data_IF_610687440230
#
_entry.id   IF_610687440230
#
_cell.length_a   1.000
_cell.length_b   1.000
_cell.length_c   1.000
_cell.angle_alpha   90.00
_cell.angle_beta   90.00
_cell.angle_gamma   90.00
#
_symmetry.space_group_name_H-M   'P 1'
#
loop_
_entity.id
_entity.type
_entity.pdbx_description
1 polymer ?
#
# COMPACT_ATOMS: atom_id res chain seq x y z
N UNK A 1 -1.36 -4.61 -21.61
CA UNK A 1 -1.72 -5.08 -20.51
C UNK A 1 -1.65 -3.84 -19.35
N UNK A 2 -2.54 -3.93 -18.40
CA UNK A 2 -3.13 -3.09 -17.63
C UNK A 2 -2.10 -2.94 -16.56
N UNK A 3 -1.48 -1.33 -16.21
CA UNK A 3 -0.01 -1.36 -15.47
C UNK A 3 -0.65 -1.77 -13.62
N UNK A 4 0.54 -1.65 -13.14
CA UNK A 4 0.39 -1.48 -11.71
C UNK A 4 0.84 -0.01 -11.57
N UNK A 5 0.02 0.65 -10.81
CA UNK A 5 0.34 1.82 -10.29
C UNK A 5 0.50 1.92 -9.04
N UNK A 6 1.35 2.38 -8.45
CA UNK A 6 2.23 2.68 -6.95
C UNK A 6 1.82 4.15 -6.64
N UNK A 7 0.86 3.91 -5.39
CA UNK A 7 0.68 5.37 -4.89
C UNK A 7 1.01 5.92 -3.39
N UNK A 8 2.05 6.52 -3.34
CA UNK A 8 2.89 6.40 -1.82
C UNK A 8 2.06 6.76 -0.60
N UNK A 9 2.59 6.51 0.29
CA UNK A 9 1.73 7.77 1.63
C UNK A 9 2.17 9.39 1.66
N UNK A 10 1.61 9.73 3.02
CA UNK A 10 2.01 11.04 2.88
C UNK A 10 3.26 11.85 2.92
N UNK A 11 4.55 11.34 3.21
CA UNK A 11 5.85 11.42 3.45
C UNK A 11 6.18 11.09 2.05
N UNK A 12 6.07 10.05 0.90
CA UNK A 12 6.58 9.44 -0.27
C UNK A 12 6.46 10.45 -1.34
N UNK A 13 7.44 10.34 -2.33
CA UNK A 13 7.69 11.07 -3.47
C UNK A 13 6.80 9.75 -5.02
N UNK A 14 6.95 10.19 -5.49
CA UNK A 14 6.88 8.67 -6.58
C UNK A 14 8.04 8.14 -6.62
N UNK A 15 9.54 8.81 -6.53
CA UNK A 15 10.76 7.66 -6.46
C UNK A 15 10.59 6.90 -5.59
N UNK A 16 10.05 6.59 -4.35
CA UNK A 16 10.08 5.68 -3.50
C UNK A 16 10.18 4.41 -3.99
N UNK A 17 9.10 4.64 -5.25
CA UNK A 17 9.22 2.80 -5.49
C UNK A 17 10.17 2.56 -6.52
N UNK A 18 11.33 3.41 -6.48
CA UNK A 18 12.22 2.80 -7.16
C UNK A 18 12.92 1.20 -7.55
N UNK A 19 12.88 0.46 -6.50
CA UNK A 19 13.06 -0.32 -6.45
C UNK A 19 12.19 -1.64 -6.77
N UNK A 20 10.49 -1.26 -6.90
CA UNK A 20 9.79 -1.65 -7.39
C UNK A 20 9.58 -1.73 -8.94
N UNK A 21 10.04 -0.49 -9.59
CA UNK A 21 10.43 -0.16 -11.11
C UNK A 21 11.00 -1.02 -11.68
N UNK A 22 12.38 -0.95 -10.78
CA UNK A 22 13.28 -1.86 -11.64
C UNK A 22 13.13 -3.41 -11.35
N UNK A 23 12.60 -4.33 -10.81
CA UNK A 23 12.56 -5.36 -10.32
C UNK A 23 11.43 -5.74 -11.26
N UNK A 24 10.26 -4.99 -11.26
CA UNK A 24 8.70 -5.67 -11.63
C UNK A 24 8.91 -5.65 -13.86
N UNK A 25 9.77 -4.08 -13.95
CA UNK A 25 9.74 -3.48 -15.54
C UNK A 25 11.06 -4.64 -16.22
N UNK A 26 12.36 -5.22 -14.85
CA UNK A 26 13.52 -6.16 -15.97
C UNK A 26 12.57 -7.55 -15.87
N UNK A 27 11.12 -7.82 -15.53
CA UNK A 27 10.41 -9.20 -15.58
C UNK A 27 9.49 -8.71 -16.52
N UNK A 28 9.26 -7.59 -17.58
CA UNK A 28 7.85 -7.37 -18.27
C UNK A 28 6.91 -6.95 -17.62
N UNK A 29 6.62 -6.86 -16.62
CA UNK A 29 5.58 -5.59 -15.99
C UNK A 29 5.40 -4.28 -16.40
N UNK A 30 4.01 -3.87 -16.58
CA UNK A 30 4.21 -2.36 -16.96
C UNK A 30 4.01 -1.51 -15.46
N UNK A 31 4.96 -1.13 -14.89
CA UNK A 31 4.50 -0.39 -13.21
C UNK A 31 4.56 1.40 -13.95
N UNK A 32 3.86 1.70 -13.00
CA UNK A 32 3.99 3.31 -13.09
C UNK A 32 3.67 3.74 -11.81
N UNK A 33 4.69 4.61 -10.95
CA UNK A 33 4.90 5.52 -9.66
C UNK A 33 3.96 6.64 -10.08
N UNK A 34 3.12 7.58 -9.24
CA UNK A 34 2.57 8.98 -8.96
C UNK A 34 3.04 9.47 -8.03
N UNK A 35 3.03 10.68 -7.92
CA UNK A 35 2.96 11.55 -6.91
C UNK A 35 1.67 12.24 -6.59
N UNK A 36 1.38 11.90 -5.33
CA UNK A 36 -0.17 12.41 -5.30
C UNK A 36 -0.08 14.31 -5.55
N UNK A 37 -1.27 14.34 -6.16
CA UNK A 37 -1.37 15.78 -7.03
C UNK A 37 -1.87 16.77 -5.72
N UNK A 38 -1.74 18.24 -5.71
CA UNK A 38 -2.36 19.18 -4.88
C UNK A 38 -3.93 19.49 -4.91
N UNK A 39 -4.71 18.70 -4.27
CA UNK A 39 -6.03 18.57 -3.60
C UNK A 39 -6.45 18.19 -2.44
N UNK A 40 -7.38 18.86 -2.50
CA UNK A 40 -7.59 19.01 -1.04
C UNK A 40 -8.84 18.60 0.16
N UNK A 41 -9.61 17.92 -1.05
CA UNK A 41 -10.41 16.15 -0.66
C UNK A 41 -10.28 15.21 -1.42
N UNK A 42 -11.07 14.73 -0.99
CA UNK A 42 -11.29 13.10 -1.48
C UNK A 42 -12.31 13.51 -2.92
N UNK A 43 -12.77 13.99 -3.36
CA UNK A 43 -13.56 14.15 -4.63
C UNK A 43 -13.17 14.81 -5.54
N UNK A 44 -11.74 15.55 -5.12
CA UNK A 44 -10.81 16.00 -6.04
C UNK A 44 -9.82 15.15 -6.35
N UNK A 45 -9.20 14.41 -5.40
CA UNK A 45 -8.55 13.47 -5.46
C UNK A 45 -9.14 12.27 -6.69
N UNK A 46 -10.64 11.96 -6.67
CA UNK A 46 -10.96 10.61 -8.05
C UNK A 46 -10.85 11.47 -8.88
N UNK A 47 -11.35 12.77 -9.17
CA UNK A 47 -11.61 12.95 -10.53
C UNK A 47 -10.20 13.68 -10.80
N UNK A 48 -8.78 14.07 -10.31
CA UNK A 48 -7.59 14.46 -10.66
C UNK A 48 -7.12 12.90 -11.06
N UNK A 49 -7.01 11.87 -10.45
CA UNK A 49 -7.08 10.38 -10.61
C UNK A 49 -7.30 10.12 -11.65
N UNK A 50 -8.70 9.85 -11.85
CA UNK A 50 -9.47 10.16 -13.30
C UNK A 50 -9.09 10.35 -14.53
N UNK A 51 -9.09 11.75 -14.16
CA UNK A 51 -8.01 12.55 -15.76
C UNK A 51 -6.64 12.05 -15.79
N UNK A 52 -6.10 11.75 -14.76
CA UNK A 52 -4.50 11.15 -15.10
C UNK A 52 -4.67 10.00 -15.43
N UNK A 53 -5.48 9.28 -15.67
CA UNK A 53 -5.82 7.55 -16.21
C UNK A 53 -6.26 7.67 -17.46
N UNK A 54 -6.67 8.75 -17.79
CA UNK A 54 -7.58 8.79 -19.18
C UNK A 54 -6.62 9.57 -20.34
N UNK A 55 -5.45 10.62 -19.54
CA UNK A 55 -4.65 11.64 -20.11
C UNK A 55 -3.03 10.54 -20.32
N UNK A 56 -3.20 9.09 -19.96
CA UNK A 56 -2.26 8.19 -20.20
C UNK A 56 -2.59 7.01 -20.98
N UNK A 57 -3.96 6.67 -21.41
CA UNK A 57 -5.31 5.96 -22.23
C UNK A 57 -4.65 4.21 -21.65
N UNK A 58 -5.27 4.73 -20.17
CA UNK A 58 -5.42 3.63 -19.36
C UNK A 58 -6.89 3.06 -18.63
N UNK A 59 -7.63 2.32 -19.74
CA UNK A 59 -8.81 2.07 -19.23
C UNK A 59 -8.73 1.07 -17.74
N UNK A 60 -8.11 0.38 -17.40
CA UNK A 60 -7.92 -0.48 -16.77
C UNK A 60 -6.45 -0.69 -15.79
N UNK A 61 -6.74 -0.71 -14.28
CA UNK A 61 -5.28 -0.93 -13.66
C UNK A 61 -5.06 -1.57 -12.99
N UNK A 62 -4.27 -2.21 -11.83
CA UNK A 62 -4.03 -2.52 -10.32
C UNK A 62 -3.58 -1.52 -9.93
N UNK A 63 -3.95 -1.58 -8.73
CA UNK A 63 -3.38 -0.47 -7.69
C UNK A 63 -2.30 -0.68 -6.20
N UNK A 64 -0.90 -0.62 -6.05
CA UNK A 64 -0.13 -0.84 -5.10
C UNK A 64 -0.42 0.01 -4.38
N UNK A 65 -0.89 0.18 -2.97
CA UNK A 65 -1.11 2.00 -2.22
C UNK A 65 -0.28 1.34 -0.70
N UNK A 66 0.08 2.38 -0.49
CA UNK A 66 0.65 2.38 1.30
C UNK A 66 0.08 3.39 2.17
N UNK A 67 0.21 3.13 3.56
CA UNK A 67 -0.49 3.73 4.48
C UNK A 67 -1.49 4.72 3.15
N UNK A 68 -1.59 6.39 3.48
CA UNK A 68 -2.88 7.57 2.71
C UNK A 68 -2.91 6.51 1.27
N UNK A 69 -1.74 6.46 0.61
CA UNK A 69 -1.81 5.76 -0.90
C UNK A 69 -2.84 4.43 -0.96
N UNK A 70 -2.67 3.71 -0.22
CA UNK A 70 -3.63 2.40 0.64
C UNK A 70 -5.10 2.94 0.56
N UNK A 71 -5.05 3.91 1.65
CA UNK A 71 -6.44 4.32 1.56
C UNK A 71 -6.97 5.57 0.42
N UNK A 72 -6.45 5.82 -0.39
CA UNK A 72 -6.93 6.53 -1.82
C UNK A 72 -6.95 5.80 -2.76
N UNK A 73 -6.07 4.46 -2.89
CA UNK A 73 -6.38 3.22 -3.55
C UNK A 73 -7.68 2.70 -3.65
N UNK A 74 -8.09 2.95 -2.44
CA UNK A 74 -9.65 2.07 -2.04
C UNK A 74 -10.58 2.57 -2.38
N UNK A 75 -10.49 4.03 -1.57
CA UNK A 75 -11.76 5.39 -2.01
C UNK A 75 -11.61 5.41 -3.36
N UNK A 76 -10.58 5.21 -4.30
CA UNK A 76 -10.96 5.44 -5.97
C UNK A 76 -11.70 4.14 -6.12
N UNK A 77 -11.25 3.29 -5.79
CA UNK A 77 -11.84 1.53 -6.24
C UNK A 77 -13.17 1.18 -5.91
N UNK A 78 -13.82 2.53 -4.91
CA UNK A 78 -15.07 2.48 -4.50
C UNK A 78 -15.92 3.33 -5.49
N UNK A 79 -15.10 4.07 -5.71
CA UNK A 79 -15.83 5.09 -6.64
C UNK A 79 -15.85 5.33 -8.54
N UNK A 80 -15.09 4.24 -8.69
CA UNK A 80 -14.56 3.70 -10.26
C UNK A 80 -14.26 2.16 -10.31
N UNK A 81 -14.90 1.38 -9.79
CA UNK A 81 -14.77 -0.41 -9.45
C UNK A 81 -14.93 -0.76 -10.91
N UNK A 82 -15.27 -0.12 -12.26
CA UNK A 82 -14.71 -0.47 -13.29
C UNK A 82 -13.14 -0.30 -14.13
N UNK A 83 -12.38 0.30 -13.21
CA UNK A 83 -11.10 0.84 -13.88
C UNK A 83 -10.11 0.21 -12.91
N UNK A 84 -10.93 -0.62 -11.68
CA UNK A 84 -9.98 -1.04 -10.88
C UNK A 84 -9.90 -2.55 -10.84
N UNK A 85 -8.46 -3.29 -11.32
CA UNK A 85 -8.63 -4.76 -11.60
C UNK A 85 -8.57 -5.59 -10.91
N UNK A 86 -7.64 -4.78 -9.33
CA UNK A 86 -6.86 -5.51 -8.36
C UNK A 86 -6.36 -4.44 -7.02
N UNK A 87 -6.18 -4.88 -5.95
CA UNK A 87 -5.93 -3.84 -4.72
C UNK A 87 -4.95 -4.94 -4.46
N UNK A 88 -3.28 -4.10 -4.40
CA UNK A 88 -2.33 -4.36 -3.13
C UNK A 88 -2.14 -3.35 -2.18
N UNK A 89 -2.97 -3.80 -0.80
CA UNK A 89 -3.22 -2.45 0.11
C UNK A 89 -1.74 -2.96 1.63
N UNK A 90 -1.06 -1.91 1.60
CA UNK A 90 0.13 -2.08 2.76
C UNK A 90 0.49 -1.62 3.62
N UNK A 91 0.10 -1.76 4.97
CA UNK A 91 0.46 -0.78 6.06
C UNK A 91 -0.67 0.53 5.71
N UNK A 92 -1.81 0.44 5.83
CA UNK A 92 -2.87 0.92 5.62
C UNK A 92 -3.97 1.10 6.76
N UNK A 93 -5.56 1.80 6.08
CA UNK A 93 -6.06 2.55 7.23
C UNK A 93 -7.47 2.47 6.83
N UNK A 94 -9.01 2.48 7.20
CA UNK A 94 -9.59 2.47 6.33
C UNK A 94 -10.13 3.67 6.40
N UNK A 95 -10.37 4.51 7.14
CA UNK A 95 -11.05 5.86 7.71
C UNK A 95 -9.88 6.97 8.53
N UNK A 96 -10.36 8.30 8.27
CA UNK A 96 -9.48 9.20 8.48
C UNK A 96 -9.77 9.35 9.90
N UNK A 97 -11.01 9.31 10.52
CA UNK A 97 -11.05 9.97 12.11
C UNK A 97 -9.99 9.87 13.04
N UNK A 98 -9.44 8.97 13.05
CA UNK A 98 -8.50 8.37 13.89
C UNK A 98 -6.85 9.76 13.93
N UNK A 99 -6.89 10.03 12.68
CA UNK A 99 -5.68 11.07 12.27
C UNK A 99 -6.28 12.57 11.90
N UNK A 100 -7.61 12.43 12.11
CA UNK A 100 -7.94 13.94 12.30
C UNK A 100 -8.30 14.60 14.07
N UNK A 101 -8.41 13.35 14.79
CA UNK A 101 -8.85 13.32 16.33
C UNK A 101 -6.98 13.50 16.92
N UNK A 102 -6.32 12.97 15.73
CA UNK A 102 -5.03 13.09 16.56
C UNK A 102 -3.93 13.99 16.21
N UNK A 103 -4.72 15.30 15.23
CA UNK A 103 -3.92 16.16 14.71
C UNK A 103 -5.37 17.45 15.45
N UNK A 104 -4.38 17.93 16.31
CA UNK A 104 -5.37 19.31 17.11
C UNK A 104 -5.70 20.64 16.03
N UNK A 105 -4.59 20.68 15.27
CA UNK A 105 -4.72 21.87 14.40
C UNK A 105 -5.28 21.20 12.87
N UNK A 106 -5.73 20.05 13.08
CA UNK A 106 -6.61 19.68 11.01
C UNK A 106 -7.41 20.70 10.53
N UNK A 107 -8.15 21.52 11.30
CA UNK A 107 -8.92 22.42 10.30
C UNK A 107 -8.19 23.56 9.88
N UNK A 108 -6.96 23.76 10.04
CA UNK A 108 -6.00 24.99 9.93
C UNK A 108 -4.64 24.05 8.74
N UNK A 109 -4.68 23.32 8.66
CA UNK A 109 -3.55 22.35 8.09
C UNK A 109 -2.84 22.56 6.69
N UNK A 110 -4.21 23.25 5.76
CA UNK A 110 -3.66 24.33 4.45
C UNK A 110 -3.15 25.52 4.23
N UNK A 111 -2.90 26.01 6.01
CA UNK A 111 -2.46 27.18 6.24
C UNK A 111 -1.38 27.12 7.42
N UNK A 112 -0.84 25.87 7.86
CA UNK A 112 0.85 25.38 8.73
C UNK A 112 1.76 25.71 8.26
N UNK A 113 3.09 26.38 8.61
CA UNK A 113 3.83 27.08 8.12
C UNK A 113 4.93 25.50 7.65
N UNK A 114 4.99 24.94 6.76
CA UNK A 114 6.18 23.83 6.09
C UNK A 114 6.95 23.01 7.35
N UNK A 115 7.53 24.04 8.05
CA UNK A 115 8.47 23.31 9.12
C UNK A 115 7.60 22.33 10.41
N UNK A 116 6.44 23.00 10.20
CA UNK A 116 5.55 22.59 11.14
C UNK A 116 5.30 21.45 10.37
N UNK A 117 4.55 20.80 9.15
CA UNK A 117 4.58 19.79 8.13
C UNK A 117 4.65 18.80 7.87
N UNK A 118 6.33 19.32 8.05
CA UNK A 118 7.50 17.98 8.15
C UNK A 118 7.87 18.00 9.39
N UNK A 119 7.87 18.53 10.43
CA UNK A 119 7.79 18.21 11.80
C UNK A 119 6.71 17.03 11.94
N UNK A 120 5.60 17.20 11.51
CA UNK A 120 4.97 16.04 11.99
C UNK A 120 4.56 14.96 11.63
N UNK A 121 5.01 15.16 10.16
CA UNK A 121 5.08 13.61 8.92
C UNK A 121 6.59 12.98 9.49
N UNK A 122 7.56 13.86 10.40
CA UNK A 122 8.51 12.98 10.81
C UNK A 122 8.64 12.34 12.29
N UNK A 123 7.22 12.89 12.98
CA UNK A 123 7.51 12.44 14.08
C UNK A 123 6.19 11.32 14.26
N UNK A 124 5.77 10.88 12.55
CA UNK A 124 4.92 9.93 12.52
C UNK A 124 6.02 8.19 12.50
N UNK A 125 7.22 8.64 12.11
CA UNK A 125 8.64 8.00 11.83
C UNK A 125 9.12 7.48 13.11
N UNK A 126 9.58 6.38 13.42
CA UNK A 126 10.00 6.40 15.03
C UNK A 126 11.65 6.67 14.83
N UNK A 127 12.13 7.81 16.13
CA UNK A 127 13.31 7.83 16.41
C UNK A 127 13.81 5.77 16.84
N UNK A 128 14.69 5.85 16.70
CA UNK A 128 15.05 4.26 17.41
C UNK A 128 16.43 3.48 16.61
N UNK A 129 16.74 2.31 17.41
CA UNK A 129 17.70 1.35 16.97
C UNK A 129 16.87 0.75 16.30
N UNK A 130 16.89 1.28 14.60
CA UNK A 130 16.67 0.47 13.34
C UNK A 130 17.89 -1.00 13.09
N UNK A 131 17.21 -2.07 12.28
CA UNK A 131 18.02 -2.85 11.40
C UNK A 131 18.18 -1.86 10.09
N UNK A 132 19.30 -1.92 10.10
CA UNK A 132 20.35 -1.01 9.13
C UNK A 132 19.09 -0.86 7.24
N UNK A 133 18.87 -1.84 7.02
CA UNK A 133 17.30 -1.84 5.86
C UNK A 133 16.36 -1.04 6.30
N UNK A 134 16.20 -0.82 7.43
CA UNK A 134 14.98 0.20 7.99
C UNK A 134 15.09 1.53 7.92
N UNK A 135 16.87 1.92 8.64
CA UNK A 135 17.46 2.81 9.09
C UNK A 135 17.85 3.70 7.53
N UNK A 136 18.40 3.11 6.59
CA UNK A 136 18.71 3.35 5.31
C UNK A 136 16.80 3.46 4.60
N UNK A 137 16.08 3.07 4.33
CA UNK A 137 14.44 3.53 4.30
C UNK A 137 13.84 4.35 4.60
N UNK A 138 14.48 4.96 6.34
CA UNK A 138 14.05 6.26 6.87
C UNK A 138 14.44 7.20 6.01
N UNK A 139 16.10 7.15 6.16
CA UNK A 139 16.88 8.62 5.98
C UNK A 139 16.46 9.10 4.43
N UNK A 140 16.21 7.36 3.58
CA UNK A 140 15.64 8.18 1.94
C UNK A 140 14.49 9.28 1.82
N UNK A 141 13.63 8.38 2.69
CA UNK A 141 12.14 9.39 3.02
C UNK A 141 11.88 10.48 3.74
N UNK A 142 13.06 10.79 4.62
CA UNK A 142 13.48 11.61 5.09
C UNK A 142 14.44 12.89 4.08
N UNK A 143 14.82 12.33 3.20
CA UNK A 143 15.09 13.31 2.24
C UNK A 143 14.10 13.58 1.56
N UNK A 144 13.44 12.62 1.10
CA UNK A 144 11.92 13.70 -0.22
C UNK A 144 11.57 14.18 0.63
N UNK A 145 10.77 13.95 1.83
CA UNK A 145 10.39 14.78 2.76
C UNK A 145 10.81 16.44 2.76
N UNK A 146 12.07 16.39 2.81
CA UNK A 146 13.05 17.75 2.85
C UNK A 146 13.09 18.56 1.32
N UNK A 147 12.61 17.62 -0.38
CA UNK A 147 12.06 18.40 -0.95
C UNK A 147 10.72 18.81 -1.14
N UNK A 148 9.98 18.24 -0.57
CA UNK A 148 8.61 18.48 -0.76
C UNK A 148 8.43 19.56 -0.38
N UNK A 149 7.18 20.67 -1.04
CA UNK A 149 6.70 21.94 -0.40
C UNK A 149 5.84 22.20 -0.05
N UNK A 150 5.47 22.98 0.74
CA UNK A 150 4.32 23.41 2.05
C UNK A 150 3.09 22.81 1.17
N UNK A 151 3.28 23.22 0.09
CA UNK A 151 1.82 23.20 -0.67
C UNK A 151 1.33 21.73 -0.79
N UNK A 152 2.46 20.79 -1.24
CA UNK A 152 2.18 19.31 -1.32
C UNK A 152 2.03 18.54 -0.12
N UNK A 153 2.37 18.91 0.68
CA UNK A 153 2.57 18.15 2.02
C UNK A 153 1.29 18.29 2.92
N UNK A 154 0.89 19.68 2.64
CA UNK A 154 -0.51 20.43 3.18
C UNK A 154 -1.60 19.92 2.61
N UNK A 155 -1.80 19.76 1.42
CA UNK A 155 -2.65 18.95 0.64
C UNK A 155 -2.70 16.93 1.01
N UNK A 156 -1.33 16.90 1.11
CA UNK A 156 -1.56 15.35 1.49
C UNK A 156 -2.25 14.68 2.61
N UNK A 157 -1.44 16.01 3.90
CA UNK A 157 -2.12 15.96 5.15
C UNK A 157 -3.73 16.01 5.33
N UNK A 158 -4.32 17.00 4.76
CA UNK A 158 -5.58 17.42 4.60
C UNK A 158 -6.52 16.39 3.80
N UNK A 159 -6.09 15.39 2.80
CA UNK A 159 -6.54 14.00 2.69
C UNK A 159 -6.36 12.89 3.67
N UNK A 160 -5.34 13.49 4.59
CA UNK A 160 -5.03 12.41 6.08
C UNK A 160 -5.85 12.67 7.01
N UNK A 161 -6.77 14.06 7.15
CA UNK A 161 -7.57 14.47 8.29
C UNK A 161 -9.02 14.99 8.22
N UNK A 162 -9.16 15.03 6.18
CA UNK A 162 -10.68 15.66 5.98
C UNK A 162 -11.70 14.15 6.10
N UNK A 163 -12.62 14.22 6.71
CA UNK A 163 -13.21 13.17 7.32
C UNK A 163 -14.25 11.69 6.58
N UNK A 164 -13.34 10.80 5.66
CA UNK A 164 -14.42 9.77 4.91
C UNK A 164 -13.33 8.27 5.48
N UNK A 165 -14.50 7.23 5.39
CA UNK A 165 -14.11 6.05 5.36
C UNK A 165 -14.56 5.33 3.96
N UNK A 166 -14.15 4.12 4.56
CA UNK A 166 -13.98 3.39 2.89
C UNK A 166 -15.33 2.27 3.11
N UNK A 167 -16.53 2.14 2.45
CA UNK A 167 -17.06 1.69 2.05
C UNK A 167 -17.09 -0.08 1.70
N UNK A 168 -18.16 -0.77 1.02
CA UNK A 168 -17.85 -1.88 0.52
C UNK A 168 -17.88 -1.36 -0.88
N UNK A 169 -16.71 -2.33 -1.18
CA UNK A 169 -16.21 -2.08 -2.82
C UNK A 169 -17.05 -3.13 -3.34
N UNK A 170 -16.91 -2.88 -4.93
CA UNK A 170 -17.66 -4.09 -5.63
C UNK A 170 -16.60 -5.08 -6.59
N UNK A 171 -15.02 -4.88 -5.95
CA UNK A 171 -14.29 -5.69 -6.20
C UNK A 171 -14.01 -6.61 -5.38
N UNK A 172 -14.01 -8.10 -5.80
CA UNK A 172 -13.94 -9.18 -5.32
C UNK A 172 -12.73 -9.15 -4.20
N UNK A 173 -12.82 -9.69 -2.76
CA UNK A 173 -11.75 -9.57 -2.14
C UNK A 173 -10.55 -10.79 -2.18
N UNK A 174 -11.06 -11.31 -3.05
CA UNK A 174 -9.99 -12.35 -4.13
C UNK A 174 -8.96 -11.78 -4.72
N UNK A 175 -9.34 -10.73 -5.27
CA UNK A 175 -8.59 -9.62 -6.31
C UNK A 175 -7.58 -8.80 -5.05
N UNK A 176 -7.56 -9.07 -3.97
CA UNK A 176 -7.11 -8.08 -3.06
C UNK A 176 -6.03 -8.77 -2.15
N UNK A 177 -4.55 -8.25 -2.09
CA UNK A 177 -3.88 -8.63 -0.83
C UNK A 177 -3.46 -7.58 -0.06
N UNK A 178 -3.19 -8.09 0.97
CA UNK A 178 -2.80 -7.05 2.03
C UNK A 178 -1.34 -7.43 2.90
N UNK A 179 -0.52 -6.45 2.44
CA UNK A 179 0.95 -6.62 2.74
C UNK A 179 1.22 -5.93 3.91
N UNK A 180 1.03 -6.26 5.24
CA UNK A 180 1.48 -5.01 6.44
C UNK A 180 2.65 -6.05 6.71
N UNK A 181 3.42 -5.01 7.59
CA UNK A 181 4.47 -5.58 8.76
C UNK A 181 4.30 -5.73 9.78
N UNK A 182 4.44 -6.48 10.74
CA UNK A 182 4.34 -7.00 11.76
C UNK A 182 5.24 -6.55 13.42
N UNK A 183 6.33 -5.73 12.69
CA UNK A 183 7.16 -4.18 13.72
C UNK A 183 6.74 -2.99 13.35
N UNK A 184 7.75 -2.25 13.83
CA UNK A 184 6.85 -0.75 14.24
C UNK A 184 6.08 -0.25 12.60
N UNK A 185 4.79 0.21 12.70
CA UNK A 185 4.23 1.20 11.90
C UNK A 185 3.79 2.27 12.33
N UNK A 186 3.64 3.63 12.16
CA UNK A 186 3.10 5.02 12.21
C UNK A 186 1.58 4.07 12.29
N UNK A 187 1.05 3.45 11.48
CA UNK A 187 -0.19 3.18 11.00
C UNK A 187 -0.72 2.40 12.38
N UNK A 188 -1.67 2.57 13.38
CA UNK A 188 -2.25 1.95 14.75
C UNK A 188 -2.34 0.45 14.48
N UNK A 189 -2.14 -0.37 14.68
CA UNK A 189 -2.16 -1.95 14.62
C UNK A 189 -3.95 -2.13 14.34
N UNK A 190 -4.87 -1.51 15.18
CA UNK A 190 -6.20 -1.31 15.11
C UNK A 190 -6.88 -1.32 13.72
N UNK A 191 -6.13 -0.13 13.14
CA UNK A 191 -6.81 0.15 11.99
C UNK A 191 -6.13 -0.73 10.48
N UNK A 192 -4.85 -1.37 10.88
CA UNK A 192 -4.92 -2.52 9.75
C UNK A 192 -5.76 -4.15 9.99
N UNK A 193 -6.05 -4.45 11.26
CA UNK A 193 -6.93 -5.03 11.62
C UNK A 193 -8.37 -5.07 11.25
N UNK A 194 -8.89 -3.43 11.00
CA UNK A 194 -9.88 -3.36 10.22
C UNK A 194 -9.58 -3.59 9.08
N UNK A 195 -8.64 -3.12 8.10
CA UNK A 195 -8.56 -3.70 6.87
C UNK A 195 -8.27 -5.03 6.76
N UNK A 196 -8.50 -6.02 8.02
CA UNK A 196 -7.98 -7.54 7.54
C UNK A 196 -9.76 -7.66 7.73
N UNK A 197 -10.29 -7.50 8.85
CA UNK A 197 -11.82 -7.93 9.01
C UNK A 197 -12.77 -7.09 8.09
N UNK A 198 -12.53 -5.96 6.73
CA UNK A 198 -13.05 -5.57 5.77
C UNK A 198 -13.42 -6.38 4.41
N UNK A 199 -12.03 -7.20 4.10
CA UNK A 199 -12.07 -7.96 3.07
C UNK A 199 -11.18 -9.38 3.46
N UNK A 200 -12.50 -10.35 4.47
CA UNK A 200 -11.74 -11.21 5.24
C UNK A 200 -11.51 -12.61 3.72
N UNK A 201 -11.73 -12.36 2.15
CA UNK A 201 -11.49 -13.07 0.90
C UNK A 201 -10.21 -12.80 0.73
N UNK A 202 -9.14 -11.79 1.24
CA UNK A 202 -8.15 -11.00 0.42
C UNK A 202 -6.87 -12.15 1.27
N UNK A 203 -6.04 -12.57 0.01
CA UNK A 203 -4.95 -12.75 0.33
C UNK A 203 -3.88 -11.80 1.70
N UNK A 204 -3.31 -12.60 2.69
CA UNK A 204 -2.85 -11.70 3.57
C UNK A 204 -0.87 -12.10 3.03
N UNK A 205 -0.41 -11.43 3.50
CA UNK A 205 1.11 -11.28 3.10
C UNK A 205 2.12 -10.34 4.28
N UNK A 206 1.99 -11.01 5.49
CA UNK A 206 2.52 -10.65 6.11
C UNK A 206 3.74 -10.67 6.35
N UNK A 207 4.61 -9.34 6.48
CA UNK A 207 5.86 -9.50 6.56
C UNK A 207 6.65 -9.54 8.14
N UNK A 208 7.50 -10.38 8.43
CA UNK A 208 8.10 -9.98 9.94
C UNK A 208 8.73 -8.82 10.33
N UNK A 209 9.17 -8.27 9.43
CA UNK A 209 10.10 -6.73 9.67
C UNK A 209 9.99 -5.99 8.30
N UNK A 210 9.88 -4.61 8.03
CA UNK A 210 10.04 -3.41 7.30
C UNK A 210 10.06 -2.41 7.89
N UNK A 211 8.92 -1.68 9.00
CA UNK A 211 8.83 -0.71 9.56
C UNK A 211 7.72 0.23 8.57
N UNK A 212 7.43 1.19 8.49
CA UNK A 212 7.01 2.52 7.53
C UNK A 212 7.59 2.15 6.27
N UNK A 213 8.11 1.21 5.44
CA UNK A 213 8.09 1.85 4.30
C UNK A 213 9.34 0.17 3.64
N UNK A 214 8.32 -0.86 3.67
CA UNK A 214 8.65 -2.23 3.38
C UNK A 214 9.05 -2.61 1.67
N UNK A 215 8.56 -1.57 0.78
CA UNK A 215 8.75 -1.27 -0.24
C UNK A 215 10.33 -1.32 -0.71
N UNK A 216 11.23 -0.36 0.41
CA UNK A 216 12.28 -0.14 0.25
C UNK A 216 13.25 -0.42 1.67
N UNK A 217 12.48 -0.68 2.11
CA UNK A 217 13.50 -2.30 3.49
C UNK A 217 13.67 -3.54 3.20
N UNK A 218 12.60 -4.44 2.56
CA UNK A 218 12.09 -5.33 1.86
C UNK A 218 11.66 -5.23 0.85
N UNK A 219 12.58 -4.96 -0.18
CA UNK A 219 11.81 -4.98 -1.68
C UNK A 219 11.89 -5.90 -2.23
N UNK A 220 12.87 -6.69 -2.20
CA UNK A 220 12.25 -8.72 -2.46
C UNK A 220 11.16 -9.02 -1.79
N UNK A 221 11.26 -9.13 -0.67
CA UNK A 221 9.66 -9.99 -0.09
C UNK A 221 8.66 -8.87 -0.70
N UNK A 222 8.57 -8.14 -0.74
CA UNK A 222 7.92 -6.94 -2.11
C UNK A 222 7.48 -7.15 -2.90
N UNK A 223 8.29 -7.29 -3.56
CA UNK A 223 8.42 -7.36 -5.03
C UNK A 223 7.81 -8.92 -5.33
N UNK A 224 8.49 -9.70 -4.21
CA UNK A 224 7.85 -11.44 -4.53
C UNK A 224 5.91 -11.68 -4.56
N UNK A 225 5.65 -10.73 -3.50
CA UNK A 225 3.91 -10.58 -3.12
C UNK A 225 3.81 -9.84 -4.29
N UNK A 226 4.21 -8.35 -4.96
CA UNK A 226 3.44 -7.93 -6.08
C UNK A 226 3.62 -8.92 -7.39
N UNK A 227 4.44 -9.79 -7.71
CA UNK A 227 4.62 -10.58 -8.74
C UNK A 227 3.92 -11.75 -8.45
N UNK A 228 3.68 -12.31 -7.25
CA UNK A 228 2.14 -13.48 -6.90
C UNK A 228 1.10 -13.06 -6.72
N UNK A 229 0.42 -11.32 -6.83
CA UNK A 229 -0.25 -10.91 -7.01
C UNK A 229 -0.94 -10.66 -8.16
N UNK A 230 0.24 -10.08 -9.09
CA UNK A 230 -0.37 -9.58 -10.05
C UNK A 230 -0.20 -11.28 -11.01
N UNK A 231 0.53 -12.22 -10.96
CA UNK A 231 0.05 -13.54 -11.51
C UNK A 231 -1.16 -14.28 -11.60
N UNK A 232 -1.50 -13.97 -9.83
CA UNK A 232 -3.17 -14.50 -9.81
C UNK A 232 -3.90 -13.62 -10.05
N UNK A 233 -3.60 -12.90 -10.35
CA UNK A 233 -5.29 -11.45 -11.16
C UNK A 233 -4.86 -11.51 -12.71
N UNK A 234 -4.00 -12.84 -13.55
CA UNK A 234 -4.36 -13.04 -14.76
C UNK A 234 -3.33 -11.88 -15.39
N UNK A 235 -2.10 -11.55 -14.66
CA UNK A 235 -1.44 -10.59 -15.51
C UNK A 235 0.06 -11.37 -15.41
N UNK A 236 -0.32 -11.98 -17.01
CA UNK A 236 1.07 -12.07 -17.71
C UNK A 236 2.29 -10.98 -17.75
N UNK A 237 3.66 -11.33 -17.49
CA UNK A 237 4.71 -10.41 -17.88
C UNK A 237 4.97 -10.54 -19.55
N UNK A 238 5.98 -9.79 -19.85
CA UNK A 238 6.12 -9.64 -21.32
C UNK A 238 7.31 -9.29 -20.79
N UNK A 239 8.45 -10.25 -21.05
CA UNK A 239 9.99 -10.29 -21.06
C UNK A 239 10.61 -10.09 -22.74
N UNK A 240 9.71 -10.40 -23.40
CA UNK A 240 9.87 -10.06 -24.83
C UNK A 240 9.68 -8.34 -25.08
N UNK A 241 9.15 -7.60 -24.24
CA UNK A 241 9.19 -6.42 -24.37
C UNK A 241 9.91 -5.20 -23.35
N UNK A 242 10.93 -6.09 -23.34
CA UNK A 242 12.56 -5.65 -22.19
C UNK A 242 13.48 -5.45 -22.97
N UNK A 243 13.41 -4.09 -23.45
CA UNK A 243 14.60 -3.56 -24.31
C UNK A 243 16.01 -4.27 -23.75
N UNK A 244 16.97 -5.32 -23.92
CA UNK A 244 17.99 -5.98 -23.83
C UNK A 244 18.85 -5.14 -24.03
N UNK A 245 19.93 -4.53 -22.84
CA UNK A 245 21.20 -4.27 -23.35
C UNK A 245 21.89 -5.02 -24.68
N UNK A 246 22.47 -4.47 -25.94
CA UNK A 246 22.96 -5.49 -26.93
C UNK A 246 23.97 -6.37 -26.45
N UNK A 247 23.20 -7.70 -26.80
CA UNK A 247 24.53 -8.88 -27.42
C UNK A 247 25.72 -8.35 -27.94
N UNK A 248 26.62 -7.81 -27.31
CA UNK A 248 27.76 -7.63 -28.61
C UNK A 248 27.92 -8.38 -29.03
N UNK A 249 28.40 -8.46 -30.76
CA UNK A 249 28.02 -9.33 -31.44
C UNK A 249 29.66 -11.04 -31.62
N UNK A 250 29.20 -11.56 -31.20
CA UNK A 250 29.73 -13.10 -31.80
C UNK A 250 28.64 -13.81 -32.37
N UNK A 251 29.04 -14.36 -33.83
CA UNK A 251 30.18 -14.16 -35.07
C UNK A 251 31.35 -15.46 -34.74
N UNK A 252 30.74 -16.62 -35.41
CA UNK A 252 29.46 -16.91 -36.50
C UNK A 252 29.34 -17.90 -37.17
N UNK A 253 29.14 -18.33 -38.27
CA UNK A 253 28.28 -19.15 -38.85
C UNK A 253 29.12 -20.64 -38.82
N UNK A 254 28.46 -21.51 -38.77
CA UNK A 254 28.87 -22.95 -39.78
C UNK A 254 27.90 -23.49 -39.98
N UNK A 255 27.15 -23.80 -41.08
CA UNK A 255 25.88 -24.68 -41.33
C UNK A 255 26.10 -26.11 -42.10
N UNK A 256 25.98 -27.48 -41.27
CA UNK A 256 25.77 -28.73 -41.71
C UNK A 256 24.39 -28.98 -41.88
N UNK A 257 23.82 -29.60 -43.05
CA UNK A 257 22.66 -30.04 -43.48
C UNK A 257 22.90 -31.49 -43.82
N UNK A 258 22.35 -32.51 -43.25
CA UNK A 258 22.41 -33.82 -44.00
C UNK A 258 20.94 -34.36 -43.72
N UNK A 259 20.58 -34.45 -45.63
CA UNK A 259 19.36 -35.43 -45.47
C UNK A 259 19.73 -36.69 -45.80
N UNK A 260 19.42 -37.62 -44.97
CA UNK A 260 19.36 -39.30 -45.53
C UNK A 260 18.03 -39.71 -45.84
N UNK A 261 17.77 -40.86 -46.71
CA UNK A 261 16.99 -41.41 -47.14
C UNK A 261 16.36 -42.74 -46.93
N UNK A 262 15.26 -42.99 -46.62
CA UNK A 262 14.53 -44.14 -46.46
C UNK A 262 14.96 -45.37 -45.82
N UNK A 263 14.45 -46.68 -46.03
CA UNK A 263 13.26 -47.29 -46.53
C UNK A 263 12.60 -48.32 -45.04
N UNK A 264 11.06 -48.70 -45.21
CA UNK A 264 10.05 -49.33 -45.28
C UNK A 264 10.76 -50.91 -45.15
N UNK A 265 9.81 -51.45 -44.70
CA UNK A 265 8.73 -51.35 -43.56
C UNK A 265 8.61 -52.37 -41.96
N UNK A 266 7.93 -52.65 -41.24
CA UNK A 266 7.27 -53.76 -41.69
C UNK A 266 5.99 -54.45 -40.59
N UNK A 267 5.01 -54.82 -40.88
CA UNK A 267 3.97 -55.41 -39.67
C UNK A 267 3.20 -56.78 -40.86
N UNK A 268 2.01 -57.64 -39.98
CA UNK A 268 1.78 -57.94 -38.79
C UNK A 268 2.38 -58.62 -37.54
N UNK A 269 1.58 -59.28 -36.40
CA UNK A 269 0.74 -59.68 -36.08
C UNK A 269 0.53 -59.75 -33.95
N UNK A 270 -0.47 -59.66 -33.55
CA UNK A 270 -1.48 -60.47 -33.44
C UNK A 270 -1.55 -61.53 -32.19
N UNK A 271 -1.44 -61.46 -31.48
CA UNK A 271 -2.45 -62.62 -30.46
C UNK A 271 -3.23 -62.58 -29.27
N UNK A 272 -4.49 -62.54 -29.05
CA UNK A 272 -5.29 -63.41 -28.08
C UNK A 272 -4.85 -63.30 -26.61
N UNK A 273 -6.26 -63.34 -25.55
CA UNK A 273 -7.16 -63.66 -25.39
C UNK A 273 -7.66 -64.14 -24.11
N UNK A 274 -9.24 -63.43 -23.80
CA UNK A 274 -9.80 -63.68 -22.73
C UNK A 274 -9.90 -63.11 -21.22
N UNK A 275 -11.06 -62.96 -21.20
CA UNK A 275 -12.54 -63.45 -20.78
C UNK A 275 -13.06 -63.81 -19.37
N UNK A 276 -13.41 -62.63 -18.70
CA UNK A 276 -14.03 -63.12 -17.56
C UNK A 276 -15.52 -62.09 -16.90
N UNK A 277 -16.30 -62.75 -16.67
CA UNK A 277 -17.95 -62.11 -16.16
C UNK A 277 -17.30 -61.63 -14.63
N UNK A 278 -18.80 -61.41 -14.32
CA UNK A 278 -19.98 -61.29 -14.17
C UNK A 278 -20.37 -59.46 -13.23
N UNK A 279 -22.07 -59.41 -13.76
CA UNK A 279 -22.76 -58.13 -12.45
C UNK A 279 -21.93 -57.88 -11.05
N UNK A 280 -22.88 -56.97 -10.02
CA UNK A 280 -23.81 -56.34 -9.86
C UNK A 280 -24.02 -54.88 -10.22
N UNK A 281 -25.43 -54.20 -10.11
CA UNK A 281 -26.18 -53.62 -9.54
C UNK A 281 -26.31 -53.61 -8.13
N UNK A 282 -26.65 -52.65 -7.05
CA UNK A 282 -27.74 -51.39 -7.43
C UNK A 282 -27.61 -50.45 -6.26
N UNK A 283 -27.71 -49.14 -6.48
CA UNK A 283 -28.72 -47.92 -6.36
C UNK A 283 -28.78 -47.39 -5.26
N UNK A 284 -29.38 -46.30 -5.04
CA UNK A 284 -29.75 -45.08 -4.29
C UNK A 284 -31.01 -45.51 -2.78
N UNK A 285 -31.52 -45.16 -1.78
CA UNK A 285 -31.12 -43.70 -1.65
C UNK A 285 -31.48 -43.27 -0.41
N UNK A 286 -31.94 -41.72 -0.34
CA UNK A 286 -32.42 -40.95 0.86
C UNK A 286 -32.42 -40.91 2.45
N UNK A 287 -32.73 -39.44 3.03
CA UNK A 287 -32.49 -39.11 4.27
C UNK A 287 -33.97 -38.91 4.99
N UNK A 288 -33.60 -39.12 6.55
CA UNK A 288 -34.97 -38.27 7.18
C UNK A 288 -34.89 -37.18 8.00
N UNK A 289 -35.69 -35.77 8.65
CA UNK A 289 -35.87 -34.90 9.16
C UNK A 289 -35.67 -35.06 10.57
N UNK A 290 -35.83 -33.14 11.06
CA UNK A 290 -36.30 -33.81 12.51
C UNK A 290 -35.25 -32.78 13.52
N UNK A 291 -35.44 -31.57 14.26
CA UNK A 291 -36.59 -30.94 14.46
C UNK A 291 -36.67 -29.66 15.87
N UNK A 292 -37.01 -28.84 15.46
CA UNK A 292 -37.77 -27.69 17.08
C UNK A 292 -36.90 -27.59 18.33
N UNK A 293 -37.42 -26.38 18.62
CA UNK A 293 -37.97 -25.39 18.85
C UNK A 293 -37.98 -23.92 19.80
N UNK A 294 -37.72 -22.42 19.88
CA UNK A 294 -38.07 -22.19 20.58
C UNK A 294 -36.87 -21.57 22.06
N UNK A 295 -36.76 -20.16 22.55
CA UNK A 295 -37.22 -19.24 22.50
C UNK A 295 -37.24 -17.80 22.83
N UNK A 296 -37.73 -16.71 23.16
CA UNK A 296 -37.71 -15.32 22.48
C UNK A 296 -38.10 -14.00 23.62
N UNK A 297 -37.77 -13.48 24.64
CA UNK A 297 -38.18 -12.33 25.23
C UNK A 297 -36.86 -11.14 25.27
N UNK A 298 -36.75 -10.14 26.52
CA UNK A 298 -37.18 -9.14 25.56
C UNK A 298 -37.41 -8.07 26.22
N UNK A 299 -36.38 -6.62 26.02
CA UNK A 299 -35.90 -5.36 26.62
C UNK A 299 -35.75 -4.68 27.48
N UNK A 300 -36.14 -3.43 28.08
CA UNK A 300 -35.60 -2.01 27.33
C UNK A 300 -34.57 -0.83 28.03
N UNK A 301 -34.47 -0.28 27.62
CA UNK A 301 -34.13 1.39 28.14
C UNK A 301 -33.38 1.77 29.34
N UNK A 302 -32.64 2.58 28.93
CA UNK A 302 -32.31 4.04 29.43
C UNK A 302 -31.64 4.69 28.61
N UNK A 303 -31.83 6.16 28.90
CA UNK A 303 -31.04 7.61 28.19
C UNK A 303 -30.73 8.66 28.75
N UNK A 304 -29.46 9.62 28.37
CA UNK A 304 -29.11 10.73 28.90
C UNK A 304 -27.78 10.57 28.43
N UNK A 305 -26.86 11.61 27.83
CA UNK A 305 -27.04 13.32 28.19
C UNK A 305 -26.26 14.14 27.81
N UNK A 306 -25.69 14.53 27.12
CA UNK A 306 -24.05 15.23 26.55
C UNK A 306 -24.31 16.65 26.85
N UNK A 307 -23.36 17.15 27.66
CA UNK A 307 -23.85 18.43 27.89
C UNK A 307 -22.58 19.93 27.28
N UNK A 308 -23.06 20.91 27.07
CA UNK A 308 -22.60 21.94 25.82
C UNK A 308 -21.81 22.83 26.74
N UNK A 309 -21.25 22.41 28.02
CA UNK A 309 -20.65 23.05 28.63
C UNK A 309 -18.65 22.56 28.39
N UNK A 310 -18.29 21.45 28.01
CA UNK A 310 -16.89 21.12 28.43
C UNK A 310 -16.72 21.62 26.90
N UNK A 311 -17.20 21.89 25.89
CA UNK A 311 -16.53 22.38 24.58
C UNK A 311 -15.94 24.19 24.88
N UNK A 312 -16.77 24.78 25.52
CA UNK A 312 -15.77 26.19 26.09
C UNK A 312 -15.01 25.72 27.11
N UNK A 313 -14.72 25.27 27.95
CA UNK A 313 -13.66 24.82 28.85
C UNK A 313 -12.40 24.86 28.36
N UNK A 314 -12.19 23.50 27.70
CA UNK A 314 -11.54 22.96 26.36
C UNK A 314 -10.98 24.04 25.69
N UNK A 315 -11.69 24.70 24.82
CA UNK A 315 -11.26 25.78 23.63
C UNK A 315 -10.80 27.22 24.53
N UNK A 316 -11.08 27.54 25.76
CA UNK A 316 -9.99 28.57 26.44
C UNK A 316 -8.79 27.63 26.99
N UNK A 317 -8.94 26.87 27.21
CA UNK A 317 -7.30 25.82 28.09
C UNK A 317 -6.27 25.73 26.61
N UNK A 318 -7.24 25.62 25.48
CA UNK A 318 -6.22 25.32 24.40
C UNK A 318 -5.65 26.62 23.67
N UNK A 319 -6.95 28.29 24.27
CA UNK A 319 -6.22 29.09 23.56
C UNK A 319 -5.06 29.49 24.59
N UNK A 320 -5.19 29.18 25.61
CA UNK A 320 -4.15 29.80 26.52
C UNK A 320 -2.92 29.02 26.55
N UNK A 321 -2.79 28.07 26.26
CA UNK A 321 -1.69 26.97 25.56
C UNK A 321 -0.89 27.72 24.52
N UNK A 322 -1.80 28.26 23.36
CA UNK A 322 -0.98 28.66 22.13
C UNK A 322 -0.48 30.14 22.56
N UNK A 323 -1.23 30.74 23.64
CA UNK A 323 -0.27 31.99 23.59
C UNK A 323 0.94 32.08 24.45
N UNK A 324 0.90 31.07 25.75
CA UNK A 324 2.12 30.17 26.11
C UNK A 324 3.32 29.63 25.26
N UNK A 325 2.94 28.91 24.09
CA UNK A 325 3.77 28.38 23.55
C UNK A 325 4.48 29.43 22.61
N UNK A 326 2.96 30.53 22.17
CA UNK A 326 4.00 31.73 21.51
C UNK A 326 5.11 32.72 22.44
N UNK A 327 4.68 32.76 22.98
CA UNK A 327 5.26 33.67 24.03
C UNK A 327 6.95 33.61 24.14
N UNK A 328 6.92 32.00 24.85
CA UNK A 328 7.85 30.99 24.53
C UNK A 328 8.82 30.81 23.09
N UNK A 329 8.70 31.05 22.13
CA UNK A 329 8.68 30.80 20.98
C UNK A 329 9.68 32.38 20.44
N UNK A 330 8.60 33.27 20.70
CA UNK A 330 9.61 34.76 20.79
C UNK A 330 10.26 35.08 21.90
N UNK A 331 10.51 34.39 22.99
CA UNK A 331 11.36 34.80 24.17
C UNK A 331 12.89 33.86 23.19
N UNK A 332 12.74 32.48 22.78
CA UNK A 332 13.91 31.71 22.22
C UNK A 332 14.27 32.58 21.06
N UNK A 333 13.63 33.46 20.70
CA UNK A 333 14.00 34.10 19.15
C UNK A 333 14.97 35.02 19.96
N UNK A 334 14.92 35.69 21.55
CA UNK A 334 16.23 36.95 21.42
C UNK A 334 17.40 36.08 21.75
N UNK A 335 17.46 34.80 21.81
CA UNK A 335 19.10 33.82 22.20
C UNK A 335 19.35 33.54 21.05
N UNK A 336 20.23 33.96 20.31
CA UNK A 336 20.89 33.39 18.80
C UNK A 336 22.28 32.57 19.08
N UNK A 337 22.40 31.39 19.36
CA UNK A 337 23.79 30.91 19.24
C UNK A 337 23.78 29.66 20.68
N UNK A 338 24.28 28.72 20.07
CA UNK A 338 24.92 27.81 20.98
C UNK A 338 24.91 26.26 19.85
N UNK A 339 23.27 25.71 19.79
CA UNK A 339 23.12 24.19 19.43
C UNK A 339 23.76 23.75 18.05
N UNK A 340 24.13 24.92 17.15
CA UNK A 340 23.75 24.50 15.94
C UNK A 340 25.62 23.78 15.96
N UNK A 341 26.90 23.91 16.76
CA UNK A 341 27.77 23.32 16.64
C UNK A 341 28.06 21.78 16.91
N UNK A 342 27.32 21.30 18.20
CA UNK A 342 27.49 20.41 19.20
C UNK A 342 27.00 19.09 17.77
N UNK A 343 26.62 19.57 16.74
CA UNK A 343 25.91 18.34 16.15
C UNK A 343 27.10 17.55 15.20
N UNK A 344 27.99 19.12 14.67
CA UNK A 344 29.19 18.72 13.95
C UNK A 344 30.61 17.66 14.67
N UNK A 345 30.51 18.10 15.94
CA UNK A 345 31.39 17.22 16.80
C UNK A 345 31.48 16.19 17.25
N UNK A 346 30.00 15.51 17.51
CA UNK A 346 30.15 14.12 17.80
C UNK A 346 29.84 13.07 16.63
N UNK A 347 29.81 13.26 15.39
CA UNK A 347 30.21 12.34 13.87
C UNK A 347 31.64 12.56 14.14
N UNK A 348 32.73 13.17 14.57
CA UNK A 348 34.20 12.70 14.01
C UNK A 348 34.63 12.06 15.31
N UNK A 349 34.53 12.14 16.51
CA UNK A 349 35.70 11.28 17.24
C UNK A 349 35.01 10.16 17.48
N UNK A 350 33.85 9.45 16.85
CA UNK A 350 33.58 7.94 16.60
C UNK A 350 34.06 7.25 15.22
N UNK A 351 35.52 7.91 14.97
CA UNK A 351 36.52 7.54 13.67
C UNK A 351 37.80 7.60 14.73
N UNK A 352 37.95 7.34 15.52
CA UNK A 352 39.75 7.24 15.52
C UNK A 352 39.47 6.52 17.44
N UNK A 353 38.99 5.65 17.31
CA UNK A 353 39.30 4.42 18.42
C UNK A 353 38.96 3.26 17.93
#
# INVERSE_FOLDING_TARGET
MPPLICLPGTAGTMDVYYKQILSLSMKGYRVISVDIPRVWNHHEWIQAFEKFLDAIDVHHIHLYGTSLGGFLAQLFAQHRPRRVRSLVLSNTFLETSSFSAAMPWAPIVGWTPAFLLKRYVLTGIRDGPHEPFIADSVDFVVAQVETLSREDLASRLSLTVDAASVGPLLLSDSLITIMDTNDFCAIPQQLKDQVIERYPGARLASLKTGGDFPFLSRPDEVNLHLQLHLRRVGVEARPDLVIGMPKDGAGGSSSEQKNGRRDTDDAPEDDKRGSGSTSNENELPLAPEGTDTQNLESAPLLLNGFNSNEQTVAANKVLSNFTCEFIILNLLHLYPGTLYNDWKCRNLDSLCR
#
